data_IF_784692968791
#
_entry.id   IF_784692968791
#
_cell.length_a   1.000
_cell.length_b   1.000
_cell.length_c   1.000
_cell.angle_alpha   90.00
_cell.angle_beta   90.00
_cell.angle_gamma   90.00
#
_symmetry.space_group_name_H-M   'P 1'
#
loop_
_entity.id
_entity.type
_entity.pdbx_description
1 polymer ?
#
# COMPACT_ATOMS: atom_id res chain seq x y z
N UNK A 1 4.01 -14.23 -3.28
CA UNK A 1 3.47 -13.45 -2.31
C UNK A 1 4.13 -11.83 -2.76
N UNK A 2 3.46 -11.04 -2.95
CA UNK A 2 3.51 -9.51 -3.97
C UNK A 2 4.60 -8.64 -2.68
N UNK A 3 6.13 -8.95 -2.54
CA UNK A 3 6.86 -8.27 -1.67
C UNK A 3 6.61 -6.80 -1.93
N UNK A 4 5.62 -6.18 -2.41
CA UNK A 4 5.62 -4.41 -2.82
C UNK A 4 5.30 -4.02 -1.13
N UNK A 5 6.09 -3.51 -0.76
CA UNK A 5 6.57 -2.61 0.80
C UNK A 5 5.58 -1.31 0.60
N UNK A 6 4.77 -1.18 1.59
CA UNK A 6 4.32 -0.16 1.61
C UNK A 6 4.93 1.33 2.22
N UNK A 7 4.95 2.32 1.58
CA UNK A 7 5.66 3.40 2.01
C UNK A 7 5.43 3.91 3.49
N UNK A 8 5.95 4.06 4.32
CA UNK A 8 5.33 4.38 5.73
C UNK A 8 5.10 5.74 5.68
N UNK A 9 3.78 7.01 6.06
CA UNK A 9 3.33 8.03 5.50
C UNK A 9 3.12 8.51 7.42
N UNK A 10 3.05 9.54 7.73
CA UNK A 10 2.67 10.20 9.06
C UNK A 10 2.22 11.38 8.46
N UNK A 11 0.89 11.45 9.21
CA UNK A 11 0.03 12.98 9.08
C UNK A 11 0.58 13.79 10.40
N UNK A 12 0.56 15.28 10.45
CA UNK A 12 0.61 15.98 11.06
C UNK A 12 -0.12 15.88 12.80
N UNK A 13 -0.87 14.94 12.63
CA UNK A 13 -1.08 14.37 14.13
C UNK A 13 -0.95 12.69 14.56
N UNK A 14 0.24 12.98 13.69
CA UNK A 14 1.55 11.46 14.23
C UNK A 14 0.59 10.39 14.03
N UNK A 15 -0.24 10.25 12.84
CA UNK A 15 -1.61 8.87 12.56
C UNK A 15 -0.34 8.31 11.45
N UNK A 16 -0.26 6.99 11.10
CA UNK A 16 0.28 6.44 10.60
C UNK A 16 -0.59 5.87 9.45
N UNK A 17 0.55 6.27 8.19
CA UNK A 17 -0.47 5.68 6.59
C UNK A 17 0.45 4.84 6.01
N UNK A 18 -0.38 3.85 5.04
CA UNK A 18 0.32 3.04 4.30
C UNK A 18 0.38 3.73 2.67
N UNK A 19 1.40 4.23 2.32
CA UNK A 19 1.41 4.96 1.02
C UNK A 19 2.04 3.96 0.04
N UNK A 20 1.11 3.26 -1.50
CA UNK A 20 1.24 2.81 -2.43
C UNK A 20 2.29 3.58 -2.91
N UNK A 21 3.29 2.52 -3.07
CA UNK A 21 4.60 3.48 -4.19
C UNK A 21 4.00 3.48 -5.32
N UNK A 22 3.61 2.52 -5.93
CA UNK A 22 2.67 2.55 -7.46
C UNK A 22 1.97 4.07 -7.79
N UNK A 23 0.97 3.94 -6.93
CA UNK A 23 -0.44 5.14 -7.42
C UNK A 23 -0.41 5.78 -6.51
N UNK A 24 0.54 5.89 -5.09
CA UNK A 24 0.41 7.18 -4.44
C UNK A 24 -0.90 7.03 -3.24
N UNK A 25 -2.19 5.74 -3.97
CA UNK A 25 -2.67 6.12 -2.57
C UNK A 25 -2.63 5.98 -1.10
N UNK A 26 -3.06 6.09 -0.46
CA UNK A 26 -2.94 6.12 1.43
C UNK A 26 -3.88 5.41 1.75
N UNK A 27 -3.81 4.16 2.71
CA UNK A 27 -4.15 3.46 3.21
C UNK A 27 -4.12 3.97 4.72
N UNK A 28 -4.84 3.54 6.06
CA UNK A 28 -5.04 3.73 7.05
C UNK A 28 -4.15 2.30 7.66
N UNK A 29 -4.36 0.66 7.21
CA UNK A 29 -4.06 0.18 8.01
C UNK A 29 -3.12 -1.22 6.47
N UNK A 30 -2.33 -2.09 7.33
CA UNK A 30 -2.03 -3.05 6.55
C UNK A 30 -2.73 -3.92 5.22
N UNK A 31 -3.77 -4.22 6.01
CA UNK A 31 -5.07 -5.12 5.25
C UNK A 31 -5.56 -4.41 4.36
N UNK A 32 -5.45 -3.10 4.40
CA UNK A 32 -6.66 -2.28 2.96
C UNK A 32 -5.05 -2.10 1.90
N UNK A 33 -3.87 -1.70 2.68
CA UNK A 33 -3.18 -1.96 1.56
C UNK A 33 -3.16 -3.07 1.18
N UNK A 34 -2.80 -4.46 1.26
CA UNK A 34 -2.51 -5.80 1.03
C UNK A 34 -3.66 -5.78 -0.03
N UNK A 35 -4.60 -5.65 0.04
CA UNK A 35 -6.15 -6.15 -0.65
C UNK A 35 -6.12 -5.11 -1.85
N UNK A 36 -5.69 -3.76 -1.89
CA UNK A 36 -5.48 -2.70 -2.79
C UNK A 36 -4.39 -3.29 -3.83
N UNK A 37 -2.82 -3.73 -3.44
CA UNK A 37 -2.39 -4.48 -4.43
C UNK A 37 -2.49 -5.33 -4.84
N UNK A 38 -3.28 -6.43 -4.40
CA UNK A 38 -3.40 -7.74 -5.07
C UNK A 38 -4.59 -7.42 -6.14
N UNK A 39 -5.57 -6.37 -5.99
CA UNK A 39 -6.65 -6.08 -6.91
C UNK A 39 -6.39 -5.04 -7.46
N UNK A 40 -5.62 -4.22 -7.10
CA UNK A 40 -5.12 -3.29 -8.56
C UNK A 40 -3.73 -3.18 -8.75
N UNK A 41 -2.90 -3.94 -8.33
CA UNK A 41 -1.42 -4.16 -8.70
C UNK A 41 -1.11 -5.71 -9.10
N UNK A 42 -1.96 -6.80 -8.55
CA UNK A 42 -1.69 -7.82 -8.32
C UNK A 42 -1.43 -8.86 -9.80
N UNK A 43 -2.00 -8.09 -11.23
CA UNK A 43 -1.43 -8.30 -12.65
C UNK A 43 0.43 -7.92 -12.95
N UNK A 44 0.84 -7.19 -11.85
CA UNK A 44 1.96 -6.82 -12.23
C UNK A 44 3.00 -7.64 -11.32
N UNK A 45 2.96 -8.83 -10.54
CA UNK A 45 3.49 -9.95 -10.17
C UNK A 45 3.17 -11.03 -10.74
N UNK A 46 2.20 -11.86 -11.58
CA UNK A 46 2.00 -12.43 -12.62
C UNK A 46 3.38 -12.48 -13.27
N UNK A 47 4.33 -13.30 -12.55
CA UNK A 47 5.64 -13.56 -13.60
C UNK A 47 4.97 -14.95 -14.77
#
# INVERSE_FOLDING_TARGET
MAELKAVIFYDRDGTRYYRCPRCGMLFRDSKEYTRHVNRAHGHLFRK
#
